data_IF_761900415884
#
_entry.id   IF_761900415884
#
_cell.length_a   1.000
_cell.length_b   1.000
_cell.length_c   1.000
_cell.angle_alpha   90.00
_cell.angle_beta   90.00
_cell.angle_gamma   90.00
#
_symmetry.space_group_name_H-M   'P 1'
#
loop_
_entity.id
_entity.type
_entity.pdbx_description
1 polymer ?
#
# COMPACT_ATOMS: atom_id res chain seq x y z
N UNK A 1 -11.45 -6.73 -3.95
CA UNK A 1 -9.84 -6.51 -2.97
C UNK A 1 -8.67 -7.32 -3.59
N UNK A 2 -7.74 -6.49 -4.48
CA UNK A 2 -6.59 -7.16 -5.13
C UNK A 2 -5.42 -7.04 -3.80
N UNK A 3 -4.98 -8.20 -3.54
CA UNK A 3 -3.15 -8.37 -2.72
C UNK A 3 -2.57 -8.22 -4.20
N UNK A 4 -1.43 -6.89 -3.69
CA UNK A 4 -0.58 -6.92 -4.67
C UNK A 4 0.80 -7.43 -2.98
N UNK A 5 1.49 -8.83 -3.44
CA UNK A 5 2.76 -8.94 -2.39
C UNK A 5 4.05 -8.40 -3.17
N UNK A 6 4.94 -7.90 -2.25
CA UNK A 6 6.09 -7.30 -2.14
C UNK A 6 7.38 -8.26 -1.57
N UNK A 7 8.15 -8.19 -1.88
CA UNK A 7 9.42 -9.01 -1.23
C UNK A 7 9.04 -9.05 0.52
N UNK A 8 9.00 -7.62 0.75
CA UNK A 8 9.02 -7.75 2.45
C UNK A 8 7.86 -7.44 3.03
N UNK A 9 6.65 -6.91 2.45
CA UNK A 9 4.84 -6.59 2.66
C UNK A 9 4.76 -6.93 1.63
N UNK A 10 3.03 -6.80 1.88
CA UNK A 10 2.08 -6.89 1.08
C UNK A 10 0.75 -5.93 1.56
N UNK A 11 0.66 -5.32 0.16
CA UNK A 11 -1.28 -4.07 0.20
C UNK A 11 -1.76 -4.55 -0.42
N UNK A 12 -2.87 -4.50 1.04
CA UNK A 12 -4.69 -4.55 0.49
C UNK A 12 -5.01 -3.73 -0.03
N UNK A 13 -5.23 -3.61 -1.54
CA UNK A 13 -6.19 -2.54 -2.45
C UNK A 13 -7.82 -2.90 -2.54
N UNK A 14 -8.26 -1.66 -2.29
CA UNK A 14 -9.76 -1.54 -2.07
C UNK A 14 -10.64 -1.35 -3.17
N UNK A 15 -9.66 -0.87 -4.63
CA UNK A 15 -9.84 -1.00 -6.08
C UNK A 15 -10.44 -2.13 -6.80
N UNK A 16 -11.17 -1.73 -7.68
CA UNK A 16 -11.32 -3.20 -8.46
C UNK A 16 -10.75 -3.53 -9.47
N UNK A 17 -10.07 -2.57 -9.61
CA UNK A 17 -8.79 -2.42 -11.05
C UNK A 17 -7.43 -1.70 -10.61
N UNK A 18 -6.66 -2.00 -11.17
CA UNK A 18 -4.93 -1.00 -10.83
C UNK A 18 -4.57 -0.82 -12.03
N UNK A 19 -4.29 0.62 -12.36
CA UNK A 19 -3.51 0.16 -13.32
C UNK A 19 -1.94 0.22 -13.67
N UNK A 20 -1.41 0.08 -14.73
CA UNK A 20 0.17 -0.55 -14.41
C UNK A 20 1.13 0.04 -13.57
N UNK A 21 0.94 1.37 -14.05
CA UNK A 21 2.11 2.28 -13.36
C UNK A 21 1.58 2.76 -11.68
N UNK A 22 0.49 2.44 -11.28
CA UNK A 22 0.28 2.31 -9.80
C UNK A 22 0.56 0.81 -9.07
N UNK A 23 -0.06 0.03 -9.76
CA UNK A 23 0.74 -1.28 -9.48
C UNK A 23 2.01 -0.94 -9.71
N UNK A 24 3.24 -1.04 -10.07
CA UNK A 24 4.29 -0.49 -9.93
C UNK A 24 4.74 -0.26 -9.03
N UNK A 25 4.31 1.40 -8.46
CA UNK A 25 4.28 2.17 -7.54
C UNK A 25 4.02 1.42 -5.98
N UNK A 26 3.03 0.35 -6.59
CA UNK A 26 2.44 -0.43 -4.77
C UNK A 26 3.79 -1.22 -4.79
N UNK A 27 4.15 -1.93 -5.51
CA UNK A 27 4.71 -3.32 -5.40
C UNK A 27 6.25 -2.55 -4.92
N UNK A 28 6.56 -1.81 -5.46
CA UNK A 28 7.89 -0.94 -4.89
C UNK A 28 7.67 -0.81 -3.71
N UNK A 29 6.70 -0.02 -2.91
CA UNK A 29 6.60 0.18 -1.92
C UNK A 29 6.18 -0.57 -1.42
N UNK A 30 5.97 -2.10 -1.86
CA UNK A 30 6.29 -3.25 -0.24
C UNK A 30 7.29 -4.21 -1.15
N UNK A 31 8.34 -4.06 -1.30
CA UNK A 31 9.27 -4.34 -1.66
C UNK A 31 10.89 -3.32 -0.55
N UNK A 32 10.08 -2.37 -0.02
CA UNK A 32 11.08 -1.60 1.25
C UNK A 32 10.52 -2.14 2.39
N UNK A 33 12.01 -3.04 2.87
CA UNK A 33 12.53 -3.17 4.28
C UNK A 33 11.87 -2.53 4.95
N UNK A 34 11.76 -1.46 5.58
CA UNK A 34 11.37 -0.25 6.42
C UNK A 34 9.76 -0.61 6.40
N UNK A 35 9.06 -1.44 5.43
CA UNK A 35 7.32 -1.47 5.95
C UNK A 35 7.24 -3.01 6.07
N UNK A 36 8.27 -3.82 6.29
CA UNK A 36 7.81 -5.02 6.35
C UNK A 36 6.56 -5.49 7.53
N UNK A 37 6.22 -4.76 8.69
CA UNK A 37 5.76 -5.17 10.00
C UNK A 37 4.25 -4.29 9.99
N UNK A 38 4.12 -3.30 8.75
CA UNK A 38 3.70 -2.25 8.42
C UNK A 38 2.14 -2.45 8.34
N UNK A 39 1.18 -2.41 8.76
CA UNK A 39 -0.59 -2.27 7.81
C UNK A 39 -0.43 -1.57 6.24
N UNK A 40 -0.64 -1.94 5.19
CA UNK A 40 -0.23 -1.22 3.86
C UNK A 40 -1.91 -1.44 3.41
N UNK A 41 -2.94 -0.39 3.10
CA UNK A 41 -4.19 -0.22 2.16
C UNK A 41 -4.23 0.81 1.34
N UNK A 42 -4.57 0.45 -0.05
CA UNK A 42 -4.41 1.30 -0.53
C UNK A 42 -5.90 1.65 -1.23
N UNK A 43 -6.83 2.70 -1.13
CA UNK A 43 -7.71 3.38 -1.02
C UNK A 43 -8.46 2.97 -2.76
N UNK A 44 -9.66 2.88 -2.86
CA UNK A 44 -10.24 2.54 -4.23
C UNK A 44 -10.13 3.46 -5.24
N UNK A 45 -9.76 4.69 -4.59
CA UNK A 45 -9.48 5.47 -5.98
C UNK A 45 -7.75 6.12 -6.10
N UNK A 46 -7.63 5.25 -5.55
CA UNK A 46 -5.52 5.15 -5.92
C UNK A 46 -4.89 5.35 -7.78
N UNK A 47 -4.24 5.81 -7.64
CA UNK A 47 -3.42 6.38 -9.11
C UNK A 47 -1.90 6.75 -8.71
N UNK A 48 -1.34 6.64 -9.93
CA UNK A 48 0.23 6.78 -9.88
C UNK A 48 0.45 8.53 -9.57
N UNK A 49 1.27 8.33 -8.26
CA UNK A 49 1.72 10.14 -8.19
C UNK A 49 3.11 9.76 -8.30
N UNK A 50 3.77 10.78 -8.29
CA UNK A 50 5.09 11.16 -8.36
C UNK A 50 6.12 10.62 -7.44
N UNK A 51 5.95 9.56 -7.57
CA UNK A 51 6.94 8.75 -6.99
C UNK A 51 6.51 7.66 -5.96
N UNK A 52 5.48 7.78 -5.66
CA UNK A 52 4.29 6.90 -5.21
C UNK A 52 2.80 7.16 -4.60
N UNK A 53 2.34 5.78 -4.56
CA UNK A 53 1.24 5.72 -4.92
C UNK A 53 0.04 6.69 -4.10
N UNK A 54 -1.07 7.38 -4.92
CA UNK A 54 -2.13 8.46 -3.98
C UNK A 54 -3.22 7.34 -3.53
N UNK A 55 -3.58 7.25 -2.55
CA UNK A 55 -5.03 7.09 -1.74
C UNK A 55 -4.20 6.08 -1.16
N UNK A 56 -2.65 5.96 -0.75
CA UNK A 56 -2.24 4.99 0.39
C UNK A 56 -2.35 5.48 1.49
N UNK A 57 -2.70 4.49 2.89
CA UNK A 57 -2.61 4.99 4.03
C UNK A 57 -1.77 3.34 4.68
N UNK A 58 -0.65 3.63 5.54
CA UNK A 58 0.10 3.27 5.79
C UNK A 58 0.00 3.34 7.61
N UNK A 59 0.15 2.03 8.16
CA UNK A 59 0.28 1.89 9.91
C UNK A 59 1.21 1.64 9.62
N UNK A 60 2.36 2.23 10.66
CA UNK A 60 3.32 1.77 11.25
C UNK A 60 3.30 0.63 12.43
N UNK A 61 3.96 -0.18 12.68
CA UNK A 61 3.96 -1.49 13.68
C UNK A 61 3.44 -1.00 14.95
N UNK A 62 3.57 0.34 15.59
CA UNK A 62 3.91 0.75 16.75
C UNK A 62 2.63 1.61 17.00
N UNK A 63 2.04 2.17 16.06
CA UNK A 63 0.69 2.93 15.87
C UNK A 63 -0.34 2.53 16.14
N UNK A 64 -0.87 2.67 17.76
CA UNK A 64 -1.81 1.71 18.34
C UNK A 64 -3.15 2.38 18.07
N UNK A 65 -4.23 1.77 17.20
CA UNK A 65 -5.47 3.02 16.68
C UNK A 65 -5.44 2.94 18.22
N UNK A 66 -5.95 4.69 18.62
CA UNK A 66 -6.67 5.29 19.93
C UNK A 66 -7.95 4.36 18.93
N UNK A 67 -8.50 3.73 19.70
CA UNK A 67 -9.75 3.66 20.26
C UNK A 67 -10.51 4.53 20.69
N UNK A 68 -11.67 5.70 20.02
CA UNK A 68 -12.16 6.46 20.93
C UNK A 68 -13.20 5.62 21.96
#
# INVERSE_FOLDING_TARGET
MIEIQGKYNKADVFASEVEPETYKQILNMCNLEQLKDSVIKIMPDCHAGKGCTIGTTIMMPNDTPINP
#
